data_IF_413737573080
#
_entry.id   IF_413737573080
#
_cell.length_a   1.000
_cell.length_b   1.000
_cell.length_c   1.000
_cell.angle_alpha   90.00
_cell.angle_beta   90.00
_cell.angle_gamma   90.00
#
_symmetry.space_group_name_H-M   'P 1'
#
loop_
_entity.id
_entity.type
_entity.pdbx_description
1 polymer ?
#
# COMPACT_ATOMS: atom_id res chain seq x y z
N UNK A 1 9.32 0.75 17.41
CA UNK A 1 8.15 1.71 17.60
C UNK A 1 6.76 0.71 17.84
N UNK A 2 6.34 2.33 19.44
CA UNK A 2 5.13 1.81 19.45
C UNK A 2 3.71 2.79 19.09
N UNK A 3 2.50 2.43 18.86
CA UNK A 3 1.39 2.95 18.64
C UNK A 3 0.47 2.80 19.64
N UNK A 4 0.30 4.00 20.30
CA UNK A 4 -0.92 4.23 21.53
C UNK A 4 -1.91 4.93 21.14
N UNK A 5 -3.17 4.74 21.09
CA UNK A 5 -4.20 5.38 20.95
C UNK A 5 -4.93 5.98 22.08
N UNK A 6 -5.98 7.18 21.80
CA UNK A 6 -6.62 7.33 23.19
C UNK A 6 -5.61 8.31 24.56
N UNK A 7 -6.86 8.35 25.42
CA UNK A 7 -6.05 9.07 26.54
C UNK A 7 -6.34 8.69 27.66
N UNK A 8 -6.22 8.83 29.04
CA UNK A 8 -6.43 8.13 30.18
C UNK A 8 -6.77 6.72 30.26
N UNK A 9 -8.25 6.16 30.57
CA UNK A 9 -8.46 5.25 30.53
C UNK A 9 -9.60 4.20 29.30
N UNK A 10 -8.99 5.36 27.99
CA UNK A 10 -9.20 4.59 26.79
C UNK A 10 -8.28 4.31 26.08
N UNK A 11 -6.99 4.12 26.80
CA UNK A 11 -5.57 4.09 25.97
C UNK A 11 -5.25 2.11 25.84
N UNK A 12 -5.37 2.27 24.04
CA UNK A 12 -5.43 1.27 23.31
C UNK A 12 -3.88 1.25 22.95
N UNK A 13 -3.30 0.27 22.98
CA UNK A 13 -1.75 -0.35 22.26
C UNK A 13 -1.97 -0.79 21.19
N UNK A 14 -2.17 -0.15 20.06
CA UNK A 14 -2.11 -0.85 18.53
C UNK A 14 -1.07 -1.19 17.97
N UNK A 15 0.08 -0.84 18.22
CA UNK A 15 1.15 -1.51 17.96
C UNK A 15 2.56 -1.17 19.22
N UNK A 16 2.89 -2.57 19.60
CA UNK A 16 4.11 -2.34 20.72
C UNK A 16 5.52 -2.97 20.24
N UNK A 17 6.17 -2.31 20.49
CA UNK A 17 7.62 -3.05 19.93
C UNK A 17 8.41 -3.23 18.76
N UNK A 18 7.48 -2.62 17.95
CA UNK A 18 7.39 -3.18 16.43
C UNK A 18 8.85 -2.89 15.99
N UNK A 19 9.88 -3.67 15.33
CA UNK A 19 11.09 -2.88 14.92
C UNK A 19 10.76 -4.35 13.61
N UNK A 20 11.00 -3.95 12.49
CA UNK A 20 11.34 -4.69 11.14
C UNK A 20 12.20 -3.80 10.12
N UNK A 21 12.76 -4.67 8.97
CA UNK A 21 13.26 -3.91 7.83
C UNK A 21 12.75 -4.36 6.43
N UNK A 22 12.43 -3.78 5.30
CA UNK A 22 12.08 -3.97 4.41
C UNK A 22 13.29 -3.78 2.85
N UNK A 23 13.79 -4.70 2.26
CA UNK A 23 14.63 -4.53 1.85
C UNK A 23 14.03 -3.46 -0.10
N UNK A 24 14.63 -2.87 -0.55
CA UNK A 24 14.39 -2.26 -2.29
C UNK A 24 14.08 -3.46 -3.14
N UNK A 25 13.10 -3.41 -3.56
CA UNK A 25 12.52 -4.51 -4.60
C UNK A 25 11.93 -5.38 -3.90
N UNK A 26 11.73 -5.87 -2.03
CA UNK A 26 11.39 -6.73 -2.07
C UNK A 26 9.44 -7.01 -2.08
N UNK A 27 9.16 -7.92 -2.41
CA UNK A 27 7.21 -8.31 -2.47
C UNK A 27 7.29 -8.74 -1.12
N UNK A 28 6.62 -7.90 0.18
CA UNK A 28 6.24 -8.18 1.63
C UNK A 28 5.27 -8.35 1.72
N UNK A 29 4.15 -9.49 2.29
CA UNK A 29 2.88 -9.62 2.78
C UNK A 29 2.67 -9.16 4.44
N UNK A 30 1.82 -8.16 4.72
CA UNK A 30 1.48 -8.48 6.19
C UNK A 30 0.65 -8.96 6.84
N UNK A 31 0.11 -10.09 7.42
CA UNK A 31 -0.62 -10.54 7.35
C UNK A 31 -0.89 -10.62 9.12
N UNK A 32 -2.35 -10.62 9.07
CA UNK A 32 -2.88 -11.16 10.94
C UNK A 32 -4.38 -11.01 11.23
N UNK A 33 -5.36 -11.14 12.11
CA UNK A 33 -6.26 -11.09 11.99
C UNK A 33 -7.22 -9.69 11.89
N UNK A 34 -8.10 -9.38 12.07
CA UNK A 34 -8.79 -7.99 11.92
C UNK A 34 -8.65 -7.69 13.60
N UNK A 35 -7.96 -6.42 13.44
CA UNK A 35 -7.53 -5.21 14.77
C UNK A 35 -6.38 -6.05 15.16
N UNK A 36 -5.48 -6.63 14.64
CA UNK A 36 -4.38 -6.70 15.38
C UNK A 36 -2.94 -5.73 14.99
N UNK A 37 -3.18 -4.48 14.54
CA UNK A 37 -2.88 -3.51 14.17
C UNK A 37 -2.18 -3.25 12.59
N UNK A 38 -2.46 -4.61 11.56
CA UNK A 38 -2.14 -4.25 10.24
C UNK A 38 -2.21 -2.64 9.62
N UNK A 39 -3.44 -2.46 9.90
CA UNK A 39 -3.51 -1.07 9.12
C UNK A 39 -2.90 0.07 10.00
N UNK A 40 -3.07 -0.44 11.34
CA UNK A 40 -2.20 1.21 12.44
C UNK A 40 -0.59 0.92 12.03
N UNK A 41 0.26 0.07 11.17
CA UNK A 41 1.01 -0.29 10.81
C UNK A 41 1.88 0.22 9.59
N UNK A 42 0.64 -0.06 8.75
CA UNK A 42 0.91 0.42 7.18
C UNK A 42 0.55 2.17 7.56
N UNK A 43 -0.35 2.32 8.31
CA UNK A 43 -0.54 3.82 8.24
C UNK A 43 1.01 4.82 8.91
N UNK A 44 1.65 3.93 10.09
CA UNK A 44 2.88 4.31 10.57
C UNK A 44 4.07 4.38 9.06
N UNK A 45 4.10 3.07 8.53
CA UNK A 45 4.91 2.99 6.82
C UNK A 45 4.65 4.14 6.34
N UNK A 46 3.53 4.35 6.08
CA UNK A 46 2.43 5.48 4.85
C UNK A 46 2.70 6.58 5.49
N UNK A 47 2.53 6.89 6.81
CA UNK A 47 3.79 8.39 6.74
C UNK A 47 1.94 9.04 7.25
N UNK A 48 0.81 8.45 7.27
CA UNK A 48 -0.50 8.79 7.69
C UNK A 48 -1.12 9.35 9.24
N UNK A 49 -0.37 8.31 10.01
CA UNK A 49 -0.10 8.92 11.23
C UNK A 49 1.49 8.69 12.02
N UNK A 50 1.69 9.40 12.97
CA UNK A 50 3.15 9.14 13.80
C UNK A 50 3.35 8.66 15.08
N UNK A 51 3.86 7.81 14.81
CA UNK A 51 4.27 6.97 16.48
C UNK A 51 4.22 7.16 17.39
N UNK A 52 3.84 6.85 18.69
CA UNK A 52 3.62 7.43 20.08
C UNK A 52 5.09 7.17 20.77
N UNK A 53 5.97 6.27 19.82
CA UNK A 53 7.08 5.85 20.61
C UNK A 53 8.02 5.68 19.05
N UNK A 54 9.07 5.87 19.26
CA UNK A 54 10.29 5.36 17.95
C UNK A 54 9.89 6.39 17.10
N UNK A 55 10.45 5.56 15.52
CA UNK A 55 10.85 5.89 14.49
C UNK A 55 10.41 5.19 13.36
N UNK A 56 9.73 6.07 11.95
CA UNK A 56 9.91 5.62 10.61
C UNK A 56 11.48 5.72 10.07
N UNK A 57 11.78 5.00 9.12
CA UNK A 57 12.81 5.18 8.20
C UNK A 57 12.87 4.77 6.98
N UNK A 58 12.58 5.50 5.91
CA UNK A 58 12.71 5.52 4.14
C UNK A 58 13.82 5.74 3.99
N UNK A 59 14.50 5.02 2.80
CA UNK A 59 15.92 5.48 2.43
C UNK A 59 16.98 6.05 3.11
N UNK A 60 17.31 5.14 4.25
CA UNK A 60 17.76 5.84 4.94
C UNK A 60 17.41 7.30 6.20
N UNK A 61 16.51 8.07 5.11
CA UNK A 61 16.01 8.99 6.34
C UNK A 61 15.05 9.00 7.00
N UNK A 62 15.25 9.31 8.28
CA UNK A 62 14.67 9.47 9.53
C UNK A 62 13.58 10.46 9.33
N UNK A 63 12.01 9.84 9.39
CA UNK A 63 10.97 11.09 9.09
C UNK A 63 10.61 11.62 10.32
N UNK A 64 10.89 11.25 11.41
CA UNK A 64 10.52 11.96 12.66
C UNK A 64 10.88 13.35 13.29
N UNK A 65 11.66 13.85 12.50
CA UNK A 65 12.18 15.63 12.67
C UNK A 65 11.32 16.11 11.40
N UNK A 66 10.80 15.55 10.47
CA UNK A 66 9.89 16.41 9.46
C UNK A 66 8.77 17.10 10.14
N UNK A 67 8.74 18.45 9.28
CA UNK A 67 7.38 18.92 9.29
C UNK A 67 6.11 18.54 8.56
N UNK A 68 4.84 18.81 9.02
CA UNK A 68 3.87 18.16 8.36
C UNK A 68 3.94 18.48 6.93
N UNK A 69 4.42 19.21 6.03
CA UNK A 69 4.55 20.00 4.88
C UNK A 69 5.30 19.36 4.26
N UNK A 70 6.61 18.62 5.12
CA UNK A 70 7.81 18.16 4.20
C UNK A 70 7.53 16.51 4.21
N UNK A 71 6.69 15.87 5.08
CA UNK A 71 5.76 14.69 5.32
C UNK A 71 5.06 14.57 4.22
N UNK A 72 4.20 15.69 3.93
CA UNK A 72 3.32 15.74 2.58
C UNK A 72 3.96 15.66 1.44
N UNK A 73 5.27 16.04 1.11
CA UNK A 73 6.27 16.42 -0.18
C UNK A 73 6.78 14.74 0.33
N UNK A 74 7.50 14.71 0.97
CA UNK A 74 8.01 12.99 1.20
C UNK A 74 6.86 12.45 1.03
N UNK A 75 6.04 12.07 1.62
CA UNK A 75 4.99 10.82 1.36
C UNK A 75 5.13 10.92 -0.45
N UNK A 76 4.30 11.93 -1.00
CA UNK A 76 4.24 11.99 -2.24
C UNK A 76 4.83 11.90 -3.29
N UNK A 77 6.35 11.36 -2.91
CA UNK A 77 7.38 11.52 -3.34
C UNK A 77 8.22 10.15 -3.73
N UNK A 78 7.66 9.63 -2.41
CA UNK A 78 8.68 8.42 -1.85
C UNK A 78 7.36 7.48 -1.96
N UNK A 79 6.15 7.33 -1.39
CA UNK A 79 4.88 6.42 -1.10
C UNK A 79 4.14 6.42 -2.35
N UNK A 80 3.38 5.17 -2.47
CA UNK A 80 2.41 4.74 -3.34
C UNK A 80 1.48 4.31 -2.57
N UNK A 81 0.25 4.48 -2.28
CA UNK A 81 -0.83 3.98 -2.15
C UNK A 81 -1.77 3.33 -3.01
N UNK A 82 -1.92 1.99 -2.83
CA UNK A 82 -3.60 1.35 -3.64
C UNK A 82 -4.45 1.08 -2.34
N UNK A 83 -5.80 1.21 -2.25
CA UNK A 83 -6.73 0.90 -0.80
C UNK A 83 -7.37 -0.41 -1.54
N UNK A 84 -8.14 -0.71 -1.01
CA UNK A 84 -9.76 -1.85 -0.69
C UNK A 84 -10.39 -1.12 -1.71
N UNK A 85 -10.82 -0.03 -1.93
CA UNK A 85 -11.74 0.73 -2.74
C UNK A 85 -10.69 1.50 -3.39
N UNK A 86 -10.71 1.31 -5.07
CA UNK A 86 -9.91 2.46 -5.68
C UNK A 86 -9.65 3.51 -5.59
N UNK A 87 -10.78 3.92 -4.98
CA UNK A 87 -11.03 5.37 -4.59
C UNK A 87 -10.33 6.58 -5.89
N UNK A 88 -10.79 6.14 -6.94
CA UNK A 88 -10.88 7.20 -7.74
C UNK A 88 -11.76 8.43 -8.14
N UNK A 89 -11.84 9.40 -8.83
CA UNK A 89 -12.13 10.76 -8.76
C UNK A 89 -13.35 10.20 -10.09
N UNK A 90 -14.81 10.18 -9.66
CA UNK A 90 -16.00 9.60 -10.43
C UNK A 90 -15.78 10.25 -11.66
N UNK A 91 -15.55 11.69 -11.29
CA UNK A 91 -15.91 12.71 -12.78
C UNK A 91 -14.82 12.83 -14.05
N UNK A 92 -13.59 12.26 -12.95
CA UNK A 92 -11.94 11.96 -14.01
C UNK A 92 -11.98 11.14 -14.89
N UNK A 93 -10.88 11.18 -15.76
CA UNK A 93 -11.10 9.97 -16.33
C UNK A 93 -9.94 9.17 -15.89
N UNK A 94 -9.93 7.94 -16.30
CA UNK A 94 -8.95 7.13 -15.97
C UNK A 94 -7.17 8.08 -15.95
N UNK A 95 -7.04 8.39 -17.09
CA UNK A 95 -5.72 8.76 -16.69
C UNK A 95 -5.41 10.56 -16.05
N UNK A 96 -6.29 10.83 -15.85
CA UNK A 96 -6.44 11.86 -15.06
C UNK A 96 -6.88 11.71 -13.08
N UNK A 97 -7.68 10.79 -13.28
CA UNK A 97 -6.84 10.10 -11.99
C UNK A 97 -5.35 9.57 -11.64
N UNK A 98 -5.09 8.92 -12.58
CA UNK A 98 -3.55 8.67 -12.26
C UNK A 98 -2.22 9.63 -12.57
N UNK A 99 -2.52 10.74 -12.80
CA UNK A 99 -2.01 11.92 -12.79
C UNK A 99 -2.18 12.94 -11.45
N UNK A 100 -3.37 12.62 -10.89
CA UNK A 100 -3.51 13.27 -9.11
C UNK A 100 -2.28 13.20 -8.83
N UNK A 101 -1.81 12.36 -8.41
CA UNK A 101 -0.23 12.91 -7.43
C UNK A 101 0.79 13.69 -7.83
N UNK A 102 1.09 13.36 -9.27
CA UNK A 102 2.02 14.06 -9.84
C UNK A 102 1.88 15.49 -9.95
N UNK A 103 0.60 16.17 -9.61
CA UNK A 103 0.00 17.62 -9.09
C UNK A 103 0.40 18.01 -8.22
N UNK A 104 0.27 17.43 -7.04
CA UNK A 104 0.27 17.94 -6.16
C UNK A 104 1.82 18.94 -5.56
N UNK A 105 2.68 18.27 -5.98
CA UNK A 105 3.68 19.21 -6.06
C UNK A 105 3.89 19.83 -7.63
N UNK A 106 3.96 21.12 -7.55
CA UNK A 106 3.99 21.71 -8.81
C UNK A 106 5.35 21.51 -9.36
N UNK A 107 5.54 20.35 -9.31
CA UNK A 107 6.65 19.96 -10.23
C UNK A 107 6.38 18.72 -11.66
N UNK A 108 6.52 20.25 -12.48
CA UNK A 108 6.50 19.58 -13.84
C UNK A 108 7.24 18.55 -14.46
N UNK A 109 8.00 17.73 -13.75
CA UNK A 109 9.52 17.09 -14.13
C UNK A 109 8.43 15.38 -14.56
N UNK A 110 7.24 14.98 -13.80
CA UNK A 110 6.46 13.92 -14.16
C UNK A 110 5.85 14.15 -15.48
N UNK A 111 6.09 13.42 -16.68
CA UNK A 111 5.51 13.82 -17.63
C UNK A 111 4.59 13.03 -17.93
N UNK A 112 3.37 13.61 -18.95
CA UNK A 112 2.50 12.92 -19.23
C UNK A 112 2.61 11.37 -19.58
N UNK A 113 3.99 11.19 -20.17
CA UNK A 113 3.88 10.33 -21.07
C UNK A 113 4.29 8.61 -19.74
N UNK A 114 4.56 8.91 -19.38
CA UNK A 114 5.16 7.92 -18.17
C UNK A 114 3.46 7.88 -17.29
N UNK A 115 2.38 8.34 -17.00
CA UNK A 115 1.20 7.62 -16.52
C UNK A 115 0.95 6.83 -17.69
N UNK A 116 1.11 7.24 -19.37
CA UNK A 116 0.71 6.36 -20.22
C UNK A 116 1.64 5.47 -20.11
N UNK A 117 2.66 5.03 -19.96
CA UNK A 117 3.26 4.07 -19.95
C UNK A 117 3.05 2.94 -18.73
N UNK A 118 2.65 3.56 -17.73
CA UNK A 118 1.93 2.54 -16.47
C UNK A 118 0.88 2.26 -16.48
N UNK A 119 -0.34 2.78 -17.63
CA UNK A 119 -0.95 2.67 -17.76
C UNK A 119 -1.32 1.89 -18.76
N UNK A 120 -0.52 1.15 -19.83
CA UNK A 120 -0.41 0.28 -20.72
C UNK A 120 0.35 -0.54 -20.14
N UNK A 121 1.14 -0.74 -18.81
CA UNK A 121 1.41 -2.07 -18.35
C UNK A 121 0.72 -2.28 -17.70
N UNK A 122 -0.30 -1.86 -16.84
CA UNK A 122 -1.38 -2.74 -16.25
C UNK A 122 -2.70 -3.01 -17.06
N UNK A 123 -2.33 -2.66 -18.61
CA UNK A 123 -3.42 -2.82 -19.47
C UNK A 123 -4.48 -1.86 -19.66
N UNK A 124 -4.55 -1.06 -19.74
CA UNK A 124 -5.76 0.32 -19.80
C UNK A 124 -5.26 1.07 -20.52
N UNK A 125 -4.26 1.22 -22.04
CA UNK A 125 -4.37 2.10 -22.68
C UNK A 125 -5.23 2.32 -23.89
N UNK A 126 -6.28 1.40 -23.78
CA UNK A 126 -7.62 1.50 -24.36
C UNK A 126 -8.68 2.35 -23.45
N UNK A 127 -8.35 2.61 -22.26
CA UNK A 127 -9.38 3.25 -21.08
C UNK A 127 -8.98 4.80 -20.56
N UNK A 128 -7.83 5.11 -21.40
CA UNK A 128 -7.08 5.95 -20.99
C UNK A 128 -8.43 7.64 -20.77
N UNK A 129 -8.74 7.86 -21.49
CA UNK A 129 -9.80 8.77 -21.67
C UNK A 129 -11.52 8.56 -21.36
N UNK A 130 -11.60 6.91 -20.69
CA UNK A 130 -12.97 6.92 -20.44
C UNK A 130 -13.01 7.49 -18.49
N UNK A 131 -14.26 7.95 -17.90
CA UNK A 131 -14.39 8.55 -16.89
C UNK A 131 -14.37 7.15 -16.28
N UNK A 132 -14.07 7.43 -14.88
CA UNK A 132 -13.88 6.30 -13.72
C UNK A 132 -15.21 5.64 -12.90
N UNK A 133 -16.22 6.28 -13.42
CA UNK A 133 -17.61 6.04 -13.19
C UNK A 133 -18.10 4.98 -14.33
N UNK A 134 -17.33 4.97 -15.38
CA UNK A 134 -17.69 4.15 -16.54
C UNK A 134 -16.69 2.40 -16.86
N UNK A 135 -15.99 2.27 -15.54
CA UNK A 135 -14.81 1.32 -15.87
C UNK A 135 -15.65 0.27 -14.71
N UNK A 136 -15.13 -1.16 -15.09
CA UNK A 136 -15.11 -2.37 -13.72
C UNK A 136 -14.30 -2.20 -12.65
N UNK A 137 -14.93 -2.93 -12.10
CA UNK A 137 -14.04 -2.78 -10.40
C UNK A 137 -12.98 -3.38 -11.20
N UNK A 138 -12.47 -4.21 -11.66
CA UNK A 138 -11.06 -4.71 -11.46
C UNK A 138 -10.17 -3.99 -13.16
N UNK A 139 -11.02 -3.08 -13.57
CA UNK A 139 -10.17 -1.68 -14.30
C UNK A 139 -9.75 -0.63 -13.52
N UNK A 140 -11.08 -0.30 -12.35
CA UNK A 140 -10.39 0.79 -11.29
C UNK A 140 -9.77 0.36 -10.49
N UNK A 141 -9.35 -0.60 -9.95
CA UNK A 141 -8.21 -1.33 -9.33
C UNK A 141 -6.49 -1.42 -10.35
N UNK A 142 -6.97 -1.59 -11.17
CA UNK A 142 -5.48 -1.47 -11.96
C UNK A 142 -5.30 0.19 -12.11
N UNK A 143 -5.85 0.59 -12.37
CA UNK A 143 -5.83 2.63 -12.08
C UNK A 143 -5.35 3.02 -11.05
N UNK A 144 -5.90 2.29 -9.83
CA UNK A 144 -4.96 2.65 -8.60
C UNK A 144 -4.05 2.23 -8.26
N UNK A 145 -3.32 0.83 -8.96
CA UNK A 145 -1.92 0.60 -8.77
C UNK A 145 -1.49 1.79 -9.72
N UNK A 146 -2.03 2.07 -11.03
CA UNK A 146 -1.21 2.71 -11.77
C UNK A 146 -0.96 3.93 -11.10
N UNK A 147 -2.11 4.79 -10.83
CA UNK A 147 -1.61 6.17 -9.17
C UNK A 147 -0.55 5.79 -8.65
N UNK A 148 -0.70 4.63 -7.93
CA UNK A 148 -0.07 4.29 -6.87
C UNK A 148 1.93 4.56 -7.25
N UNK A 149 2.10 3.88 -8.85
CA UNK A 149 3.29 4.24 -8.98
C UNK A 149 4.01 5.10 -9.95
N UNK A 150 2.67 6.25 -10.32
CA UNK A 150 3.02 7.07 -11.38
C UNK A 150 4.19 7.76 -10.36
N UNK A 151 4.64 8.37 -9.68
CA UNK A 151 5.82 9.12 -9.12
C UNK A 151 6.88 8.65 -8.77
N UNK A 152 7.38 7.02 -9.46
CA UNK A 152 8.29 6.08 -9.18
C UNK A 152 8.09 6.32 -7.89
N UNK A 153 7.20 5.84 -6.84
CA UNK A 153 7.67 5.84 -5.36
C UNK A 153 8.87 4.73 -5.01
N UNK A 154 9.72 4.95 -3.76
CA UNK A 154 10.70 3.82 -3.52
C UNK A 154 9.89 2.85 -2.72
N UNK A 155 8.52 3.26 -2.21
CA UNK A 155 7.39 1.87 -1.80
C UNK A 155 6.14 1.90 -2.46
N UNK A 156 5.16 1.00 -2.72
CA UNK A 156 3.93 1.10 -2.67
C UNK A 156 3.17 0.23 -1.48
N UNK A 157 2.43 1.00 -0.66
CA UNK A 157 1.36 0.64 0.39
C UNK A 157 -0.02 0.29 -0.32
N UNK A 158 -0.12 -1.37 -0.21
CA UNK A 158 -1.51 -1.76 -0.61
C UNK A 158 -2.00 -2.17 1.28
N UNK A 159 -3.24 -1.64 1.44
CA UNK A 159 -4.28 -1.83 2.14
C UNK A 159 -5.27 -3.07 1.78
N UNK A 160 -5.42 -4.15 1.85
CA UNK A 160 -6.31 -4.73 1.21
C UNK A 160 -6.84 -5.07 -0.15
N UNK A 161 -5.78 -4.94 -1.08
CA UNK A 161 -6.25 -4.55 -2.64
C UNK A 161 -7.10 -5.43 -3.81
N UNK A 162 -7.21 -6.37 -2.59
CA UNK A 162 -8.26 -7.38 -3.67
C UNK A 162 -9.76 -7.76 -2.81
N UNK A 163 -9.55 -7.09 -1.67
CA UNK A 163 -10.83 -7.56 -0.85
C UNK A 163 -12.22 -6.90 -1.72
N UNK A 164 -12.46 -6.22 -2.99
CA UNK A 164 -13.68 -5.79 -2.59
C UNK A 164 -13.97 -6.68 -4.14
N UNK A 165 -13.04 -7.77 -4.99
CA UNK A 165 -13.15 -8.07 -6.30
C UNK A 165 -13.21 -9.68 -6.02
N UNK A 166 -13.88 -10.47 -7.04
CA UNK A 166 -14.29 -11.69 -7.40
C UNK A 166 -12.94 -12.44 -7.08
N UNK A 167 -12.83 -13.55 -7.14
CA UNK A 167 -11.59 -14.39 -7.11
C UNK A 167 -10.91 -14.50 -8.22
N UNK A 168 -11.20 -14.50 -9.60
CA UNK A 168 -10.83 -14.47 -10.94
C UNK A 168 -10.02 -13.03 -10.98
N UNK A 169 -10.55 -12.20 -10.58
CA UNK A 169 -10.02 -10.82 -10.94
C UNK A 169 -9.06 -10.24 -9.75
N UNK A 170 -9.33 -10.82 -8.46
CA UNK A 170 -8.20 -11.16 -7.37
C UNK A 170 -7.00 -11.30 -8.08
N UNK A 171 -6.67 -12.81 -8.14
CA UNK A 171 -5.69 -13.38 -8.88
C UNK A 171 -4.77 -12.01 -9.88
N UNK A 172 -5.69 -11.94 -11.02
CA UNK A 172 -5.31 -11.07 -11.84
C UNK A 172 -4.34 -10.20 -11.32
N UNK A 173 -5.63 -9.22 -10.29
CA UNK A 173 -4.66 -8.36 -9.65
C UNK A 173 -3.12 -7.84 -9.02
N UNK A 174 -3.19 -9.76 -8.14
CA UNK A 174 -1.46 -10.05 -7.25
C UNK A 174 -1.18 -10.02 -7.84
N UNK A 175 -1.47 -11.07 -9.98
CA UNK A 175 -0.19 -11.34 -10.48
C UNK A 175 0.46 -9.78 -11.40
N UNK A 176 -0.55 -8.90 -11.18
CA UNK A 176 -0.54 -7.60 -12.28
C UNK A 176 0.60 -7.06 -11.18
N UNK A 177 0.69 -6.85 -9.49
CA UNK A 177 1.45 -6.23 -8.78
C UNK A 177 2.77 -6.80 -8.63
N UNK A 178 3.09 -8.47 -8.75
CA UNK A 178 3.97 -8.92 -8.74
C UNK A 178 4.73 -8.41 -9.99
N UNK A 179 4.30 -8.84 -11.03
CA UNK A 179 4.89 -8.43 -12.16
C UNK A 179 5.35 -6.63 -12.32
N UNK A 180 4.57 -5.87 -11.67
CA UNK A 180 4.72 -4.54 -11.83
C UNK A 180 6.32 -4.69 -10.47
N UNK A 181 6.22 -5.41 -9.41
CA UNK A 181 7.29 -5.39 -8.40
C UNK A 181 8.60 -5.62 -9.15
N UNK A 182 8.24 -6.93 -9.70
CA UNK A 182 10.04 -7.29 -10.99
C UNK A 182 10.30 -6.47 -11.64
N UNK A 183 9.12 -6.07 -12.53
CA UNK A 183 9.61 -5.53 -13.69
C UNK A 183 10.20 -3.82 -13.47
N UNK A 184 9.34 -3.14 -12.65
CA UNK A 184 10.20 -1.73 -11.92
C UNK A 184 11.15 -1.84 -10.74
N UNK A 185 11.72 -3.10 -10.41
CA UNK A 185 11.74 -3.38 -9.13
C UNK A 185 11.61 -2.33 -7.97
N UNK A 186 9.92 -2.37 -7.76
CA UNK A 186 9.59 -1.84 -6.87
C UNK A 186 9.15 -2.55 -5.87
N UNK A 187 9.25 -1.74 -4.38
CA UNK A 187 8.87 -2.40 -3.10
C UNK A 187 7.87 -2.44 -2.98
N UNK A 188 6.76 -3.40 -2.71
CA UNK A 188 5.85 -3.67 -2.24
C UNK A 188 5.44 -4.25 -0.98
N UNK A 189 4.51 -3.52 0.11
CA UNK A 189 4.33 -3.83 1.25
C UNK A 189 3.18 -4.16 1.14
N UNK A 190 2.22 -5.15 1.41
CA UNK A 190 0.94 -5.63 1.10
C UNK A 190 0.06 -5.77 2.82
N UNK A 191 -0.99 -5.07 2.81
CA UNK A 191 -1.58 -5.79 3.69
C UNK A 191 -2.77 -6.37 3.53
N UNK A 192 -2.69 -8.12 3.71
CA UNK A 192 -4.24 -8.55 3.57
C UNK A 192 -4.76 -9.47 4.82
N UNK A 193 -5.95 -10.15 4.76
CA UNK A 193 -6.08 -11.24 5.79
C UNK A 193 -6.59 -12.33 5.12
N UNK A 194 -6.13 -12.69 3.31
CA UNK A 194 -6.21 -13.99 2.47
C UNK A 194 -4.71 -13.89 2.15
N UNK A 195 -4.39 -14.34 2.50
CA UNK A 195 -2.45 -14.84 2.24
C UNK A 195 -2.30 -15.34 1.25
N UNK A 196 -3.57 -16.76 0.94
CA UNK A 196 -3.86 -17.86 0.22
C UNK A 196 -3.59 -17.22 -1.48
N UNK A 197 -4.31 -16.07 -1.75
CA UNK A 197 -4.63 -15.20 -3.05
C UNK A 197 -2.74 -14.80 -3.17
N UNK A 198 -1.81 -14.82 -2.54
CA UNK A 198 -0.66 -14.24 -3.11
C UNK A 198 0.46 -15.31 -3.48
N UNK A 199 0.19 -16.46 -3.09
CA UNK A 199 1.17 -17.47 -3.07
C UNK A 199 2.65 -17.13 -2.54
N UNK A 200 3.72 -17.39 -3.39
CA UNK A 200 4.36 -16.95 -3.24
C UNK A 200 5.09 -15.81 -3.04
N UNK A 201 5.99 -14.92 -2.15
CA UNK A 201 6.04 -13.98 -1.84
C UNK A 201 7.58 -13.80 -1.00
N UNK A 202 8.24 -12.81 -1.27
CA UNK A 202 9.76 -12.87 -0.91
C UNK A 202 9.85 -12.83 0.89
N UNK A 203 8.72 -11.93 0.95
CA UNK A 203 8.92 -12.22 2.73
C UNK A 203 7.25 -11.87 3.47
N UNK A 204 7.40 -12.84 4.44
CA UNK A 204 5.56 -12.62 5.51
C UNK A 204 6.09 -12.27 6.61
N UNK A 205 5.17 -11.03 7.09
CA UNK A 205 5.00 -10.76 8.41
C UNK A 205 4.00 -10.40 8.93
N UNK A 206 3.56 -11.49 9.97
CA UNK A 206 2.53 -11.57 10.60
C UNK A 206 2.19 -10.57 12.28
N UNK A 207 1.29 -10.18 11.94
CA UNK A 207 0.81 -8.79 13.06
C UNK A 207 -0.12 -9.54 14.11
N UNK A 208 0.54 -9.91 15.29
CA UNK A 208 -0.55 -10.48 16.45
C UNK A 208 -0.24 -9.68 17.49
N UNK A 209 -1.63 -9.08 18.35
CA UNK A 209 -1.57 -8.23 19.56
C UNK A 209 -0.72 -7.11 19.20
N UNK A 210 -0.95 -6.53 17.63
CA UNK A 210 0.12 -5.37 18.42
C UNK A 210 1.33 -5.43 18.24
N UNK A 211 2.04 -6.59 17.73
CA UNK A 211 3.21 -7.37 17.79
C UNK A 211 3.65 -8.18 16.21
N UNK A 212 5.15 -7.82 15.87
CA UNK A 212 5.23 -8.03 14.81
C UNK A 212 6.42 -9.64 14.84
N UNK A 213 5.89 -10.66 13.58
CA UNK A 213 6.64 -11.51 13.95
C UNK A 213 7.33 -12.02 12.67
N UNK A 214 8.21 -12.52 12.15
CA UNK A 214 9.04 -12.99 10.62
C UNK A 214 8.51 -14.46 10.76
N UNK A 215 7.47 -14.55 8.94
CA UNK A 215 7.20 -15.58 8.60
C UNK A 215 5.24 -15.33 8.85
N UNK A 216 5.43 -17.01 8.56
CA UNK A 216 3.93 -17.61 9.25
C UNK A 216 3.62 -18.29 10.77
N UNK A 217 3.26 -17.15 11.56
CA UNK A 217 3.03 -18.06 13.25
C UNK A 217 1.23 -18.32 12.46
N UNK A 218 1.30 -19.31 12.17
CA UNK A 218 -0.25 -20.28 11.86
C UNK A 218 -0.38 -20.38 13.70
N UNK A 219 -1.23 -20.45 14.36
CA UNK A 219 -1.89 -20.66 15.69
C UNK A 219 -2.80 -22.12 15.05
N UNK A 220 -1.84 -22.98 14.93
CA UNK A 220 -3.22 -24.34 15.24
C UNK A 220 -4.16 -23.88 15.60
N UNK A 221 -5.42 -23.97 14.62
CA UNK A 221 -6.80 -23.82 14.92
C UNK A 221 -6.73 -25.13 15.90
N UNK A 222 -7.26 -25.05 17.14
CA UNK A 222 -7.22 -26.45 18.24
C UNK A 222 -8.85 -26.34 17.94
N UNK A 223 -9.70 -26.75 16.93
CA UNK A 223 -10.97 -26.79 16.70
C UNK A 223 -11.44 -27.52 17.47
N UNK A 224 -12.13 -27.41 18.94
CA UNK A 224 -12.68 -28.12 20.15
C UNK A 224 -13.85 -28.62 19.88
N UNK A 225 -13.93 -29.68 18.98
CA UNK A 225 -15.65 -30.15 18.68
C UNK A 225 -15.77 -31.01 19.89
#
# INVERSE_FOLDING_TARGET
MTKIYGEAETKVTALDDVSFSVKKGEFVLIVGRSGSGKSTLLNMIGLLDKPTKGKVSIDGFATSNLTDNEISAFRNKKLGFVFQFANLLADLTVLENVLLPSQIPLDPSIPFANAKKILEKVGLEDQLYKRANKISGGQAQRAAIARGLVNNPTIVLADEPTGNLDSVTAQNIVQLMKKMAKELNQTFIVVTHDRRQFGDVDRIITVKDGHVFEGEHMEQMEVTI
#
